data_IF_325212892331
#
_entry.id   IF_325212892331
#
_cell.length_a   1.000
_cell.length_b   1.000
_cell.length_c   1.000
_cell.angle_alpha   90.00
_cell.angle_beta   90.00
_cell.angle_gamma   90.00
#
_symmetry.space_group_name_H-M   'P 1'
#
loop_
_entity.id
_entity.type
_entity.pdbx_description
1 polymer ?
#
# COMPACT_ATOMS: atom_id res chain seq x y z
N UNK A 1 -4.29 -14.66 -7.52
CA UNK A 1 -2.92 -15.36 -6.67
C UNK A 1 -3.31 -16.88 -6.31
N UNK A 2 -4.36 -17.15 -5.92
CA UNK A 2 -4.91 -18.41 -5.62
C UNK A 2 -4.81 -19.64 -6.41
N UNK A 3 -5.79 -18.82 -7.99
CA UNK A 3 -5.69 -20.02 -9.04
C UNK A 3 -4.88 -19.81 -9.43
N UNK A 4 -3.08 -19.19 -9.30
CA UNK A 4 -1.57 -19.38 -9.96
C UNK A 4 -1.55 -20.25 -9.01
N UNK A 5 -1.33 -20.41 -7.69
CA UNK A 5 -0.85 -21.33 -6.83
C UNK A 5 -1.63 -22.95 -6.94
N UNK A 6 -2.22 -22.81 -7.35
CA UNK A 6 -3.63 -24.10 -7.90
C UNK A 6 -2.59 -24.40 -9.39
N UNK A 7 -2.53 -23.70 -10.08
CA UNK A 7 -1.59 -24.06 -11.19
C UNK A 7 -0.29 -24.43 -11.15
N UNK A 8 -0.13 -23.92 -10.20
CA UNK A 8 1.56 -23.82 -9.84
C UNK A 8 1.86 -25.66 -9.12
N UNK A 9 0.94 -25.72 -8.42
CA UNK A 9 0.33 -26.90 -8.13
C UNK A 9 0.07 -28.22 -8.78
N UNK A 10 -0.59 -27.98 -9.56
CA UNK A 10 -1.16 -28.85 -10.93
C UNK A 10 0.47 -28.87 -11.71
N UNK A 11 0.97 -27.98 -11.64
CA UNK A 11 2.33 -28.26 -12.97
C UNK A 11 3.57 -29.01 -12.49
N UNK A 12 3.20 -28.78 -10.77
CA UNK A 12 4.55 -29.49 -10.11
C UNK A 12 4.08 -31.24 -9.94
N UNK A 13 4.40 -31.83 -10.58
CA UNK A 13 5.20 -33.68 -10.35
C UNK A 13 4.02 -34.59 -9.86
N UNK A 14 3.51 -35.72 -11.00
CA UNK A 14 2.67 -36.70 -10.98
C UNK A 14 1.95 -36.77 -11.83
N UNK A 15 1.38 -38.10 -11.94
CA UNK A 15 0.05 -38.57 -13.38
C UNK A 15 -1.12 -37.68 -13.39
N UNK A 16 -1.46 -37.20 -13.99
CA UNK A 16 -2.69 -36.28 -14.82
C UNK A 16 -3.86 -36.66 -13.97
N UNK A 17 -4.17 -37.64 -12.71
CA UNK A 17 -4.85 -37.93 -12.02
C UNK A 17 -4.58 -37.86 -10.83
N UNK A 18 -3.36 -37.77 -10.57
CA UNK A 18 -2.63 -36.84 -8.93
C UNK A 18 -3.01 -35.61 -8.78
N UNK A 19 -2.59 -34.80 -10.31
CA UNK A 19 -2.89 -33.54 -10.10
C UNK A 19 -3.76 -32.69 -10.06
N UNK A 20 -5.17 -33.95 -10.94
CA UNK A 20 -6.46 -33.01 -10.67
C UNK A 20 -7.08 -33.19 -9.13
N UNK A 21 -6.83 -34.75 -8.87
CA UNK A 21 -7.22 -34.82 -7.11
C UNK A 21 -6.46 -33.79 -6.53
N UNK A 22 -5.19 -33.67 -6.28
CA UNK A 22 -4.52 -32.69 -5.11
C UNK A 22 -4.56 -31.14 -5.47
N UNK A 23 -4.94 -30.73 -7.11
CA UNK A 23 -5.39 -29.24 -7.17
C UNK A 23 -7.05 -29.43 -6.98
N UNK A 24 -7.90 -30.28 -7.63
CA UNK A 24 -8.53 -30.49 -6.77
C UNK A 24 -9.60 -30.46 -5.32
N UNK A 25 -8.73 -31.03 -4.68
CA UNK A 25 -8.46 -31.02 -3.07
C UNK A 25 -8.13 -29.69 -2.79
N UNK A 26 -7.13 -28.63 -3.53
CA UNK A 26 -6.71 -27.61 -2.81
C UNK A 26 -7.77 -26.19 -3.21
N UNK A 27 -8.64 -26.16 -4.70
CA UNK A 27 -9.73 -25.73 -4.91
C UNK A 27 -11.04 -25.65 -3.72
N UNK A 28 -10.96 -27.37 -3.82
CA UNK A 28 -12.47 -27.31 -2.96
C UNK A 28 -12.04 -26.59 -1.06
N UNK A 29 -10.78 -26.88 -0.76
CA UNK A 29 -10.58 -26.21 0.77
C UNK A 29 -10.38 -24.64 0.15
N UNK A 30 -10.19 -23.87 -0.97
CA UNK A 30 -10.33 -22.31 -1.50
C UNK A 30 -11.90 -22.33 -1.05
N UNK A 31 -12.65 -23.16 -1.79
CA UNK A 31 -13.82 -22.81 -2.08
C UNK A 31 -14.74 -22.67 -0.99
N UNK A 32 -14.64 -23.58 0.16
CA UNK A 32 -14.89 -23.86 1.10
C UNK A 32 -14.78 -23.15 2.34
N UNK A 33 -13.30 -22.36 2.04
CA UNK A 33 -13.20 -21.34 2.77
C UNK A 33 -13.76 -19.91 2.37
N UNK A 34 -14.48 -19.70 1.11
CA UNK A 34 -14.14 -18.44 0.29
C UNK A 34 -15.91 -18.37 0.39
N UNK A 35 -16.33 -19.53 0.35
CA UNK A 35 -18.21 -19.19 -0.01
C UNK A 35 -18.78 -18.57 0.54
N UNK A 36 -18.49 -19.25 2.42
CA UNK A 36 -19.03 -18.56 3.24
C UNK A 36 -19.18 -16.76 3.20
N UNK A 37 -17.80 -16.20 3.00
CA UNK A 37 -17.46 -14.52 2.99
C UNK A 37 -17.89 -14.23 1.71
N UNK A 38 -17.96 -15.08 0.33
CA UNK A 38 -18.60 -14.59 -0.55
C UNK A 38 -20.47 -14.38 -0.34
N UNK A 39 -20.83 -15.53 0.02
CA UNK A 39 -22.39 -15.54 0.64
C UNK A 39 -23.02 -14.65 1.36
N UNK A 40 -21.97 -14.09 2.66
CA UNK A 40 -22.09 -13.28 3.59
C UNK A 40 -22.30 -11.85 2.78
N UNK A 41 -21.52 -11.51 1.91
CA UNK A 41 -21.22 -10.36 1.41
C UNK A 41 -22.43 -10.34 0.26
N UNK A 42 -22.72 -11.63 -0.33
CA UNK A 42 -23.72 -11.66 -1.24
C UNK A 42 -24.74 -11.05 -0.87
N UNK A 43 -25.34 -11.78 0.48
CA UNK A 43 -26.48 -11.70 0.96
C UNK A 43 -26.84 -10.16 1.31
N UNK A 44 -25.71 -9.34 1.96
CA UNK A 44 -25.43 -8.31 2.95
C UNK A 44 -25.19 -6.99 1.72
N UNK A 45 -24.26 -7.09 1.05
CA UNK A 45 -24.41 -5.97 0.19
C UNK A 45 -24.92 -6.40 -1.29
N UNK A 46 -25.32 -7.38 -1.82
CA UNK A 46 -25.07 -7.47 -3.14
C UNK A 46 -24.38 -7.92 -3.76
N UNK A 47 -24.79 -8.76 -5.31
CA UNK A 47 -23.49 -8.83 -6.48
C UNK A 47 -23.11 -8.00 -6.90
N UNK A 48 -23.84 -7.17 -7.21
CA UNK A 48 -24.01 -6.19 -8.29
C UNK A 48 -22.97 -5.03 -7.42
N UNK A 49 -23.45 -5.00 -6.38
CA UNK A 49 -22.56 -3.82 -5.52
C UNK A 49 -21.09 -4.33 -4.72
N UNK A 50 -20.98 -5.69 -4.98
CA UNK A 50 -19.29 -6.74 -5.04
C UNK A 50 -18.92 -6.58 -5.80
N UNK A 51 -19.62 -6.38 -7.31
CA UNK A 51 -18.99 -6.58 -8.66
C UNK A 51 -18.06 -5.00 -8.64
N UNK A 52 -19.20 -3.93 -8.43
CA UNK A 52 -18.73 -2.84 -8.33
C UNK A 52 -17.28 -2.17 -7.66
N UNK A 53 -17.19 -3.08 -6.54
CA UNK A 53 -16.56 -2.25 -5.25
C UNK A 53 -15.30 -2.91 -5.96
N UNK A 54 -15.48 -4.28 -5.91
CA UNK A 54 -13.91 -5.32 -6.08
C UNK A 54 -13.36 -5.44 -7.34
N UNK A 55 -14.26 -5.13 -8.66
CA UNK A 55 -13.58 -5.10 -9.80
C UNK A 55 -13.67 -3.72 -10.30
N UNK A 56 -14.77 -3.21 -10.36
CA UNK A 56 -14.72 -1.32 -11.36
C UNK A 56 -13.73 -0.45 -10.86
N UNK A 57 -14.33 -0.10 -9.84
CA UNK A 57 -13.37 0.56 -9.07
C UNK A 57 -12.15 0.36 -8.43
N UNK A 58 -12.04 -0.72 -8.26
CA UNK A 58 -10.08 -1.23 -8.66
C UNK A 58 -9.78 -0.83 -9.52
N UNK A 59 -10.35 -0.84 -10.70
CA UNK A 59 -9.91 -0.82 -12.05
C UNK A 59 -9.47 0.72 -12.66
N UNK A 60 -11.01 1.82 -12.10
CA UNK A 60 -10.62 3.06 -12.08
C UNK A 60 -9.63 3.48 -11.16
N UNK A 61 -9.42 3.36 -9.88
CA UNK A 61 -8.74 3.64 -9.18
C UNK A 61 -7.01 3.74 -9.70
N UNK A 62 -7.02 1.63 -9.88
CA UNK A 62 -5.79 1.72 -10.49
C UNK A 62 -5.42 2.74 -11.95
N UNK A 63 -5.95 3.10 -12.86
CA UNK A 63 -6.22 4.11 -13.90
C UNK A 63 -5.26 5.56 -13.51
N UNK A 64 -6.24 5.83 -12.46
CA UNK A 64 -6.31 7.29 -12.52
C UNK A 64 -5.16 7.60 -11.14
N UNK A 65 -5.10 6.54 -10.50
CA UNK A 65 -3.45 6.57 -9.38
C UNK A 65 -2.04 5.74 -9.82
N UNK A 66 -1.99 5.30 -10.80
CA UNK A 66 -1.10 4.89 -11.92
C UNK A 66 0.11 5.62 -11.19
N UNK A 67 1.51 5.08 -11.07
CA UNK A 67 2.29 5.51 -11.21
C UNK A 67 3.71 5.34 -12.13
N UNK A 68 4.41 5.86 -12.77
CA UNK A 68 5.85 5.37 -13.53
C UNK A 68 6.45 4.42 -12.70
N UNK A 69 7.40 3.97 -13.63
CA UNK A 69 8.87 3.11 -12.53
C UNK A 69 9.54 4.54 -12.21
N UNK A 70 10.60 4.26 -11.13
CA UNK A 70 11.22 5.44 -10.80
C UNK A 70 12.44 5.02 -11.84
N UNK A 71 12.79 6.33 -11.97
CA UNK A 71 13.72 6.53 -12.69
C UNK A 71 15.07 6.09 -12.09
N UNK A 72 16.35 5.98 -13.22
CA UNK A 72 17.87 5.44 -12.53
C UNK A 72 18.32 6.77 -12.79
N UNK A 73 18.11 7.75 -12.61
CA UNK A 73 19.08 9.26 -12.62
C UNK A 73 19.90 8.75 -11.29
N UNK A 74 21.20 8.91 -11.53
CA UNK A 74 22.27 8.92 -10.47
C UNK A 74 21.35 9.86 -9.01
N UNK A 75 21.40 9.06 -8.15
CA UNK A 75 21.15 10.25 -7.13
C UNK A 75 22.43 11.51 -6.48
N UNK A 76 21.90 12.21 -5.89
CA UNK A 76 22.39 13.02 -5.31
C UNK A 76 23.08 12.47 -4.39
N UNK A 77 23.93 11.79 -3.92
CA UNK A 77 24.30 10.96 -2.83
C UNK A 77 24.61 12.33 -1.66
N UNK A 78 24.71 13.17 -1.37
CA UNK A 78 24.20 13.52 -0.13
C UNK A 78 22.77 14.31 0.54
N UNK A 79 21.67 13.92 -0.73
CA UNK A 79 20.32 13.55 -0.22
C UNK A 79 20.13 12.53 -0.13
N UNK A 80 19.48 12.19 1.22
CA UNK A 80 19.05 10.24 1.49
C UNK A 80 17.87 10.50 0.84
N UNK A 81 16.66 11.15 0.55
CA UNK A 81 15.92 11.19 -0.36
C UNK A 81 15.87 10.96 -1.28
N UNK A 82 16.97 11.08 -2.10
CA UNK A 82 17.07 10.88 -3.55
C UNK A 82 18.07 9.86 -3.87
N UNK A 83 18.72 9.02 -2.53
CA UNK A 83 19.75 7.89 -2.59
C UNK A 83 18.14 6.58 -2.61
N UNK A 84 17.45 6.80 -1.74
CA UNK A 84 16.08 5.93 -1.41
C UNK A 84 15.37 5.76 -2.33
N UNK A 85 15.06 7.14 -3.14
CA UNK A 85 14.27 7.04 -4.37
C UNK A 85 15.10 6.17 -5.42
N UNK A 86 16.39 6.43 -6.17
CA UNK A 86 17.16 5.71 -6.70
C UNK A 86 16.95 4.24 -6.77
N UNK A 87 17.50 3.91 -5.36
CA UNK A 87 17.41 2.60 -4.83
C UNK A 87 16.24 1.75 -5.19
N UNK A 88 14.63 2.33 -4.69
CA UNK A 88 13.49 2.13 -5.40
C UNK A 88 13.43 1.92 -6.69
N UNK A 89 14.19 2.57 -7.54
CA UNK A 89 14.34 2.43 -8.89
C UNK A 89 14.99 1.29 -9.27
N UNK A 90 15.95 0.96 -8.85
CA UNK A 90 16.68 -0.40 -8.61
C UNK A 90 16.03 -1.80 -8.66
N UNK A 91 15.77 -1.44 -7.01
CA UNK A 91 15.02 -2.60 -6.73
C UNK A 91 13.65 -2.97 -7.68
N UNK A 92 12.94 -2.22 -8.04
CA UNK A 92 11.88 -2.69 -9.26
C UNK A 92 12.54 -3.26 -10.80
N UNK A 93 13.81 -2.57 -10.81
CA UNK A 93 14.34 -3.80 -12.22
C UNK A 93 15.28 -5.10 -12.00
N UNK A 94 15.61 -4.60 -10.65
CA UNK A 94 16.14 -6.06 -9.71
C UNK A 94 15.23 -7.41 -9.54
N UNK A 95 14.07 -6.99 -9.32
CA UNK A 95 13.19 -7.69 -8.70
C UNK A 95 12.16 -8.33 -10.19
N UNK A 96 11.97 -7.47 -11.32
CA UNK A 96 11.59 -7.58 -12.68
C UNK A 96 12.60 -8.89 -13.13
N UNK A 97 14.04 -8.64 -13.32
CA UNK A 97 14.88 -9.24 -13.57
C UNK A 97 15.27 -10.73 -13.03
N UNK A 98 14.94 -10.38 -12.10
CA UNK A 98 14.51 -11.64 -10.71
C UNK A 98 13.55 -12.62 -11.47
N UNK A 99 12.46 -12.04 -11.31
CA UNK A 99 11.15 -13.01 -11.80
C UNK A 99 11.51 -13.39 -13.41
N UNK A 100 11.66 -12.78 -14.27
CA UNK A 100 11.70 -12.97 -15.53
C UNK A 100 12.76 -14.03 -15.52
N UNK A 101 14.22 -14.29 -14.64
CA UNK A 101 15.24 -14.62 -15.25
C UNK A 101 14.85 -16.40 -14.49
N UNK A 102 14.71 -16.29 -13.49
CA UNK A 102 13.09 -17.58 -12.70
C UNK A 102 12.07 -17.82 -13.93
N UNK A 103 11.41 -17.26 -14.28
CA UNK A 103 10.01 -17.63 -15.53
C UNK A 103 11.23 -18.20 -15.88
N UNK A 104 12.22 -17.57 -16.99
CA UNK A 104 12.86 -18.71 -18.07
C UNK A 104 13.44 -19.51 -17.81
N UNK A 105 13.79 -19.68 -16.50
CA UNK A 105 15.00 -21.16 -15.69
C UNK A 105 13.41 -21.93 -16.00
N UNK A 106 12.44 -21.49 -14.96
CA UNK A 106 11.49 -22.64 -15.55
C UNK A 106 10.77 -23.06 -16.39
N UNK A 107 10.89 -22.24 -17.49
CA UNK A 107 10.18 -22.52 -19.09
C UNK A 107 11.39 -23.60 -19.27
N UNK A 108 12.07 -23.09 -19.49
CA UNK A 108 13.67 -23.96 -19.66
C UNK A 108 13.47 -25.49 -19.48
N UNK A 109 13.88 -25.72 -18.30
CA UNK A 109 13.60 -26.82 -17.24
C UNK A 109 12.12 -27.87 -18.40
N UNK A 110 11.09 -27.06 -18.42
CA UNK A 110 9.85 -27.56 -18.36
C UNK A 110 9.37 -27.88 -19.99
N UNK A 111 10.57 -27.30 -20.97
CA UNK A 111 10.95 -27.36 -22.28
C UNK A 111 12.03 -28.52 -22.28
N UNK A 112 12.92 -28.75 -21.67
CA UNK A 112 13.86 -29.84 -20.97
C UNK A 112 13.06 -31.25 -20.54
N UNK A 113 11.75 -31.46 -20.21
CA UNK A 113 11.24 -31.98 -19.65
C UNK A 113 11.89 -32.38 -17.83
N UNK A 114 12.04 -31.48 -17.69
CA UNK A 114 12.95 -31.51 -16.31
C UNK A 114 11.99 -31.35 -15.27
N UNK A 115 11.44 -31.79 -14.60
CA UNK A 115 10.25 -31.21 -13.33
C UNK A 115 11.08 -30.25 -12.84
N UNK A 116 10.35 -28.80 -12.96
CA UNK A 116 10.57 -27.67 -12.10
C UNK A 116 10.45 -28.42 -10.48
N UNK A 117 10.91 -27.68 -9.52
CA UNK A 117 10.26 -27.59 -7.95
C UNK A 117 8.86 -26.88 -7.26
N UNK A 118 8.22 -27.46 -7.05
CA UNK A 118 6.61 -27.04 -7.23
C UNK A 118 6.78 -25.53 -6.10
N UNK A 119 8.02 -25.69 -5.01
CA UNK A 119 7.45 -24.57 -4.33
C UNK A 119 8.55 -23.24 -5.05
N UNK A 120 9.65 -23.46 -5.93
CA UNK A 120 10.02 -22.90 -7.02
C UNK A 120 8.93 -21.78 -8.14
N UNK A 121 8.26 -23.01 -8.30
CA UNK A 121 6.87 -22.33 -9.42
C UNK A 121 6.15 -21.36 -8.40
N UNK A 122 5.62 -21.93 -6.92
CA UNK A 122 4.68 -21.02 -6.85
C UNK A 122 5.19 -19.85 -5.69
N UNK A 123 6.94 -20.00 -5.39
CA UNK A 123 7.64 -18.18 -5.25
C UNK A 123 7.03 -17.60 -6.15
N UNK A 124 7.88 -18.13 -7.66
CA UNK A 124 7.94 -17.44 -8.89
C UNK A 124 6.50 -16.30 -9.31
N UNK A 125 5.06 -17.45 -9.18
CA UNK A 125 4.01 -17.12 -8.84
C UNK A 125 3.25 -16.10 -8.43
N UNK A 126 3.71 -16.53 -7.12
CA UNK A 126 3.41 -15.47 -5.95
C UNK A 126 3.74 -13.86 -6.30
N UNK A 127 4.99 -14.12 -6.62
CA UNK A 127 6.19 -12.66 -6.36
C UNK A 127 5.75 -12.57 -7.52
N UNK A 128 5.54 -12.79 -8.92
CA UNK A 128 5.20 -12.10 -9.78
C UNK A 128 3.78 -11.76 -10.08
N UNK A 129 2.81 -12.36 -9.64
CA UNK A 129 1.56 -11.58 -9.34
C UNK A 129 1.59 -10.35 -8.35
N UNK A 130 2.38 -10.33 -7.39
CA UNK A 130 2.45 -8.96 -6.34
C UNK A 130 3.44 -7.93 -7.48
N UNK A 131 4.16 -8.33 -8.02
CA UNK A 131 5.48 -7.51 -8.99
C UNK A 131 4.34 -6.72 -9.66
N UNK A 132 3.46 -7.53 -10.76
CA UNK A 132 2.58 -7.01 -11.62
C UNK A 132 1.56 -6.09 -11.41
N UNK A 133 1.10 -6.00 -9.86
CA UNK A 133 0.49 -5.24 -9.08
C UNK A 133 1.21 -4.06 -8.72
N UNK A 134 2.30 -4.11 -8.30
CA UNK A 134 3.39 -3.12 -8.14
C UNK A 134 3.67 -2.75 -9.38
N UNK A 135 3.53 -2.75 -10.79
CA UNK A 135 3.41 -2.16 -12.01
C UNK A 135 2.77 -0.79 -12.17
N UNK A 136 1.45 -1.32 -11.56
CA UNK A 136 0.27 -0.83 -11.99
C UNK A 136 0.09 0.79 -11.05
N UNK A 137 0.81 0.53 -10.02
CA UNK A 137 1.28 1.80 -9.34
C UNK A 137 2.79 1.44 -8.44
N UNK A 138 3.41 2.13 -9.74
CA UNK A 138 5.35 2.12 -9.41
C UNK A 138 5.23 2.91 -8.20
N UNK A 139 5.19 2.78 -6.85
CA UNK A 139 5.70 3.14 -5.58
C UNK A 139 6.37 2.60 -4.45
N UNK A 140 7.28 2.62 -3.52
CA UNK A 140 7.78 1.99 -2.90
C UNK A 140 6.85 0.99 -1.89
N UNK A 141 5.46 1.63 -1.41
CA UNK A 141 4.74 0.75 -0.24
C UNK A 141 4.24 -0.55 -1.13
N UNK A 142 3.99 -0.33 -2.68
CA UNK A 142 3.01 -1.32 -3.69
C UNK A 142 4.47 -2.29 -3.90
N UNK A 143 5.64 -1.92 -4.40
CA UNK A 143 6.97 -2.97 -4.22
C UNK A 143 7.20 -3.67 -3.07
N UNK A 144 6.77 -2.84 -2.03
CA UNK A 144 6.90 -3.72 -0.71
C UNK A 144 6.49 -4.76 -0.54
N UNK A 145 5.43 -5.08 -1.51
CA UNK A 145 4.66 -6.20 -1.18
C UNK A 145 4.84 -7.73 -1.70
N UNK A 146 5.82 -7.35 -2.81
CA UNK A 146 6.51 -8.23 -3.57
C UNK A 146 8.39 -8.21 -2.53
N UNK A 147 8.45 -8.04 -1.73
CA UNK A 147 9.44 -8.00 -0.42
C UNK A 147 9.85 -9.55 -0.43
N UNK A 148 9.05 -10.32 0.44
CA UNK A 148 8.68 -11.87 0.92
C UNK A 148 9.05 -12.80 -0.17
N UNK A 149 8.29 -13.07 -1.23
CA UNK A 149 9.15 -13.65 -2.24
C UNK A 149 10.21 -13.55 -3.04
N UNK A 150 10.67 -12.17 -3.41
CA UNK A 150 12.18 -12.24 -3.73
C UNK A 150 13.14 -11.87 -2.79
N UNK A 151 13.19 -12.12 -1.27
CA UNK A 151 13.80 -12.40 -0.32
C UNK A 151 14.20 -13.97 -0.59
N UNK A 152 12.86 -14.69 -0.76
CA UNK A 152 13.08 -15.99 -0.72
C UNK A 152 13.43 -16.65 -2.13
N UNK A 153 13.87 -16.15 -3.36
CA UNK A 153 14.28 -15.75 -4.87
C UNK A 153 16.00 -15.77 -4.85
N UNK A 154 16.42 -14.70 -3.99
CA UNK A 154 17.31 -13.96 -3.81
C UNK A 154 18.25 -15.42 -3.00
N UNK A 155 17.51 -15.73 -1.69
CA UNK A 155 18.28 -16.67 -0.80
C UNK A 155 18.28 -18.16 -1.68
N UNK A 156 17.50 -18.53 -2.33
CA UNK A 156 17.63 -19.69 -3.43
C UNK A 156 19.09 -19.22 -4.59
N UNK A 157 18.81 -18.24 -4.95
CA UNK A 157 20.08 -17.78 -6.51
C UNK A 157 21.39 -17.64 -5.13
N UNK A 158 21.56 -17.13 -4.35
CA UNK A 158 22.72 -16.83 -3.34
C UNK A 158 23.46 -18.65 -2.76
N UNK A 159 22.12 -19.40 -2.28
CA UNK A 159 22.70 -20.56 -2.12
C UNK A 159 22.90 -21.71 -3.09
N UNK A 160 22.32 -21.56 -4.64
CA UNK A 160 23.25 -22.01 -5.90
C UNK A 160 24.46 -21.21 -5.90
N UNK A 161 24.79 -20.17 -5.36
CA UNK A 161 26.19 -19.27 -6.62
C UNK A 161 27.10 -20.15 -4.95
N UNK A 162 26.72 -19.64 -3.57
CA UNK A 162 28.00 -20.71 -2.42
C UNK A 162 27.99 -22.08 -2.89
N UNK A 163 27.21 -23.10 -3.70
CA UNK A 163 26.92 -24.46 -3.62
C UNK A 163 27.86 -24.63 -4.95
N UNK A 164 28.09 -23.28 -5.85
CA UNK A 164 29.12 -23.69 -7.31
C UNK A 164 30.52 -23.32 -6.55
N UNK A 165 30.76 -22.46 -5.37
CA UNK A 165 31.93 -21.99 -4.95
C UNK A 165 32.68 -23.38 -4.07
N UNK A 166 31.43 -23.72 -3.51
CA UNK A 166 32.00 -24.72 -2.12
C UNK A 166 31.45 -26.18 -2.67
N UNK A 167 32.12 -27.04 -3.70
CA UNK A 167 31.56 -28.34 -4.05
C UNK A 167 31.19 -28.89 -2.80
N UNK A 168 30.50 -30.23 -2.82
CA UNK A 168 29.73 -31.03 -1.92
C UNK A 168 31.62 -32.00 -2.06
N UNK A 169 31.70 -31.93 -0.51
CA UNK A 169 33.00 -32.60 0.07
C UNK A 169 33.61 -31.90 0.63
N UNK A 170 34.13 -30.63 0.40
CA UNK A 170 34.45 -29.63 1.55
C UNK A 170 33.82 -29.31 2.67
N UNK A 171 34.72 -30.11 3.78
CA UNK A 171 33.67 -29.40 5.21
C UNK A 171 33.19 -28.15 5.08
N UNK A 172 32.35 -28.01 5.97
CA UNK A 172 31.83 -26.87 6.41
C UNK A 172 32.69 -25.90 6.91
N UNK A 173 33.59 -25.57 7.11
CA UNK A 173 34.89 -24.85 7.72
C UNK A 173 33.86 -23.44 8.08
N UNK A 174 34.93 -22.87 9.30
CA UNK A 174 34.54 -21.61 9.58
C UNK A 174 34.49 -20.33 8.68
N UNK A 175 35.41 -20.63 7.46
CA UNK A 175 35.15 -20.15 6.51
C UNK A 175 34.23 -19.87 5.23
N UNK A 176 33.73 -20.89 5.33
CA UNK A 176 32.37 -20.79 4.55
C UNK A 176 31.03 -20.58 5.43
N UNK A 177 30.91 -20.28 6.49
CA UNK A 177 30.22 -19.71 7.34
C UNK A 177 30.20 -18.48 7.32
N UNK A 178 31.45 -17.85 7.67
CA UNK A 178 32.34 -16.60 7.72
C UNK A 178 31.95 -15.47 6.30
N UNK A 179 32.16 -16.82 5.20
CA UNK A 179 31.68 -15.71 3.80
C UNK A 179 30.01 -15.64 3.70
N UNK A 180 29.38 -16.56 4.22
CA UNK A 180 27.99 -16.58 3.99
C UNK A 180 27.28 -15.40 5.06
N UNK A 181 27.80 -15.36 6.07
CA UNK A 181 27.16 -14.82 7.51
C UNK A 181 27.74 -13.15 6.83
N UNK A 182 28.75 -12.89 5.90
CA UNK A 182 29.20 -11.46 6.00
C UNK A 182 28.91 -11.15 4.88
N UNK A 183 28.76 -11.55 3.74
CA UNK A 183 27.55 -11.54 2.29
C UNK A 183 25.98 -11.09 3.05
N UNK A 184 25.62 -11.52 4.27
CA UNK A 184 23.94 -11.52 4.83
C UNK A 184 24.23 -10.28 5.19
N UNK A 185 25.32 -9.85 6.24
CA UNK A 185 25.37 -8.96 6.45
C UNK A 185 25.47 -7.07 5.50
N UNK A 186 26.41 -7.68 4.94
CA UNK A 186 26.72 -6.69 4.00
C UNK A 186 25.57 -6.36 2.83
N UNK A 187 25.00 -7.59 3.12
CA UNK A 187 23.41 -7.35 1.95
C UNK A 187 22.14 -6.73 2.83
N UNK A 188 22.09 -6.92 3.83
CA UNK A 188 20.95 -6.38 5.10
C UNK A 188 21.66 -5.18 4.95
N UNK A 189 22.56 -5.05 5.93
CA UNK A 189 23.11 -3.49 6.19
C UNK A 189 23.24 -2.53 4.65
N UNK A 190 23.35 -2.76 3.82
CA UNK A 190 23.49 -1.73 2.40
C UNK A 190 22.22 -1.99 2.08
N UNK A 191 21.48 -2.97 1.99
CA UNK A 191 19.74 -2.57 2.46
C UNK A 191 19.30 -1.81 3.03
N UNK A 192 19.47 -1.61 4.40
CA UNK A 192 19.34 -0.67 5.33
C UNK A 192 19.28 0.77 5.19
N UNK A 193 20.54 1.00 4.57
CA UNK A 193 21.22 1.94 4.22
C UNK A 193 20.61 2.69 3.14
N UNK A 194 20.65 1.56 2.52
CA UNK A 194 20.01 2.46 0.84
C UNK A 194 18.41 2.80 1.39
N UNK A 195 17.81 2.60 1.97
CA UNK A 195 16.30 2.58 2.42
C UNK A 195 16.41 3.50 3.51
N UNK A 196 17.23 4.20 3.66
CA UNK A 196 17.20 5.10 5.09
C UNK A 196 16.60 4.38 6.30
N UNK A 197 16.79 3.14 6.71
CA UNK A 197 16.30 2.71 7.58
C UNK A 197 16.90 3.24 8.94
N UNK A 198 18.15 3.45 8.74
CA UNK A 198 19.20 3.55 9.84
C UNK A 198 19.13 4.93 10.32
N UNK A 199 18.48 5.85 9.22
CA UNK A 199 17.94 7.21 10.01
C UNK A 199 16.89 7.01 11.44
N UNK A 200 16.11 6.34 11.36
CA UNK A 200 15.35 6.19 12.56
C UNK A 200 15.65 5.21 13.71
N UNK A 201 16.72 5.60 14.09
CA UNK A 201 18.24 4.85 14.66
C UNK A 201 18.56 6.25 15.05
N UNK A 202 18.27 7.31 14.88
CA UNK A 202 19.35 8.43 14.90
C UNK A 202 18.40 8.78 16.06
N UNK A 203 19.43 9.63 17.80
CA UNK A 203 18.18 9.52 18.71
C UNK A 203 17.83 11.17 18.35
N UNK A 204 18.54 11.58 17.81
CA UNK A 204 18.17 13.45 17.10
C UNK A 204 16.77 13.36 16.72
N UNK A 205 16.55 12.28 15.97
CA UNK A 205 15.25 11.96 15.45
C UNK A 205 14.15 11.55 16.42
N UNK A 206 14.32 11.11 18.14
CA UNK A 206 13.62 10.44 18.68
C UNK A 206 12.46 11.63 19.19
N UNK A 207 12.72 12.77 19.07
CA UNK A 207 11.84 14.00 19.31
C UNK A 207 11.83 14.43 19.98
N UNK A 208 11.07 15.45 20.72
CA UNK A 208 11.10 16.16 22.19
C UNK A 208 9.50 16.71 22.19
N UNK A 209 8.65 16.41 20.66
CA UNK A 209 6.97 16.82 21.43
C UNK A 209 6.42 15.98 21.49
N UNK A 210 6.05 15.77 22.73
CA UNK A 210 4.69 15.00 23.01
C UNK A 210 3.43 15.03 22.17
N UNK A 211 2.70 14.02 21.73
CA UNK A 211 1.79 13.79 20.95
C UNK A 211 0.45 13.89 21.62
N UNK A 212 -0.60 14.96 21.98
CA UNK A 212 -1.46 14.88 22.87
C UNK A 212 -2.54 14.23 22.47
N UNK A 213 -2.86 13.73 21.27
CA UNK A 213 -4.44 12.90 21.05
C UNK A 213 -3.82 11.22 21.52
N UNK A 214 -3.21 11.55 22.12
CA UNK A 214 -2.57 9.68 22.87
C UNK A 214 -2.14 9.63 23.97
N UNK A 215 -2.56 8.98 25.10
CA UNK A 215 -2.72 8.31 26.52
C UNK A 215 -0.97 8.34 26.37
N UNK A 216 -0.54 7.78 26.27
CA UNK A 216 0.84 6.99 25.89
C UNK A 216 2.11 8.54 25.50
N UNK A 217 3.04 9.01 26.53
CA UNK A 217 4.25 9.52 25.89
C UNK A 217 5.05 9.50 24.79
N UNK A 218 4.81 9.88 23.85
CA UNK A 218 5.10 9.70 22.56
C UNK A 218 5.44 10.90 21.87
N UNK A 219 7.38 10.52 21.86
CA UNK A 219 7.72 12.00 21.21
C UNK A 219 7.69 11.97 19.98
N UNK A 220 7.80 13.41 19.22
CA UNK A 220 8.20 13.22 17.77
C UNK A 220 8.85 14.77 17.69
N UNK A 221 9.61 14.16 16.60
CA UNK A 221 10.19 16.13 16.72
C UNK A 221 9.26 16.99 16.36
N UNK A 222 9.42 17.90 16.00
CA UNK A 222 8.59 19.42 16.12
C UNK A 222 8.23 20.11 14.27
N UNK A 223 8.96 19.30 13.63
CA UNK A 223 8.25 19.57 12.15
C UNK A 223 7.75 17.91 11.26
N UNK A 224 7.44 17.06 12.41
CA UNK A 224 7.10 15.92 12.64
C UNK A 224 5.32 15.89 11.56
N UNK A 225 5.21 14.51 10.51
CA UNK A 225 3.98 14.58 10.12
C UNK A 225 3.06 13.78 10.85
N UNK A 226 3.42 13.52 12.31
CA UNK A 226 2.45 12.98 13.64
C UNK A 226 1.95 14.32 14.03
N UNK A 227 2.92 15.46 13.94
CA UNK A 227 2.46 16.87 15.01
C UNK A 227 1.02 17.36 13.80
N UNK A 228 1.16 17.30 12.76
CA UNK A 228 0.47 17.75 12.32
C UNK A 228 -0.96 17.19 12.19
N UNK A 229 -1.03 15.38 12.05
CA UNK A 229 -1.90 14.63 12.70
C UNK A 229 -2.45 15.02 13.71
N UNK A 230 -1.87 15.02 14.73
CA UNK A 230 -1.90 15.07 16.09
C UNK A 230 -3.04 16.35 15.88
N UNK A 231 -2.64 17.74 15.61
CA UNK A 231 -3.15 18.73 16.00
C UNK A 231 -4.73 18.95 14.71
N UNK A 232 -4.71 17.74 13.74
CA UNK A 232 -5.98 18.32 13.44
C UNK A 232 -6.82 17.07 14.60
N UNK A 233 -6.32 15.97 14.79
CA UNK A 233 -7.42 15.38 15.78
C UNK A 233 -7.68 15.75 16.58
N UNK A 234 -6.83 16.60 17.27
CA UNK A 234 -7.24 17.65 18.40
C UNK A 234 -8.45 18.61 17.97
N UNK A 235 -8.18 19.78 16.98
CA UNK A 235 -8.73 20.25 16.21
C UNK A 235 -10.55 19.98 16.19
N UNK A 236 -10.37 18.79 15.42
CA UNK A 236 -11.66 17.51 15.37
C UNK A 236 -12.91 17.09 16.32
N UNK A 237 -11.66 17.01 17.66
CA UNK A 237 -12.13 16.52 18.77
C UNK A 237 -13.22 17.88 19.69
N UNK A 238 -12.22 19.05 19.58
CA UNK A 238 -12.85 19.83 19.94
C UNK A 238 -13.65 20.63 19.33
N UNK A 239 -14.00 20.73 18.08
CA UNK A 239 -15.15 21.15 17.24
C UNK A 239 -16.15 20.86 17.03
N UNK A 240 -16.22 18.83 17.59
CA UNK A 240 -17.53 18.06 17.38
C UNK A 240 -17.61 17.40 18.38
N UNK A 241 -18.59 16.50 18.66
CA UNK A 241 -19.15 15.83 19.60
C UNK A 241 -18.90 14.18 19.39
N UNK A 242 -19.19 13.03 19.97
CA UNK A 242 -19.21 12.00 19.61
C UNK A 242 -20.86 11.61 19.11
N UNK A 243 -20.57 11.08 17.65
CA UNK A 243 -21.70 10.84 17.03
C UNK A 243 -21.82 11.90 15.71
N UNK A 244 -21.23 13.13 15.78
CA UNK A 244 -20.89 14.12 14.70
C UNK A 244 -20.48 12.92 13.62
N UNK A 245 -20.51 13.57 11.96
CA UNK A 245 -20.41 13.59 11.26
C UNK A 245 -19.38 14.43 10.54
N UNK A 246 -17.94 13.50 10.52
CA UNK A 246 -16.99 14.26 9.47
C UNK A 246 -16.49 13.90 7.94
N UNK A 247 -16.07 14.67 7.33
CA UNK A 247 -15.36 14.69 5.80
C UNK A 247 -14.19 14.51 5.79
N UNK A 248 -13.54 13.25 5.61
CA UNK A 248 -12.50 13.42 5.50
C UNK A 248 -11.81 13.43 3.71
N UNK A 249 -11.52 14.67 3.17
CA UNK A 249 -10.93 14.73 2.00
C UNK A 249 -9.84 14.36 1.66
N UNK A 250 -8.70 13.98 2.67
CA UNK A 250 -7.43 13.83 2.42
C UNK A 250 -6.70 12.16 2.35
N UNK A 251 -7.90 11.24 1.88
CA UNK A 251 -7.37 9.90 1.96
C UNK A 251 -7.00 9.09 2.80
N UNK A 252 -7.16 9.63 3.92
CA UNK A 252 -6.74 9.29 5.05
C UNK A 252 -7.48 8.59 6.08
N UNK A 253 -8.18 7.22 5.82
CA UNK A 253 -9.19 6.64 6.53
C UNK A 253 -9.37 6.71 7.89
N UNK A 254 -7.60 6.80 8.62
CA UNK A 254 -7.18 6.61 9.63
C UNK A 254 -7.66 7.83 10.95
N UNK A 255 -7.84 9.14 9.93
CA UNK A 255 -8.59 10.23 11.04
C UNK A 255 -10.18 9.99 11.36
N UNK A 256 -11.03 9.11 10.92
CA UNK A 256 -11.93 8.78 11.47
C UNK A 256 -11.92 8.02 12.65
N UNK A 257 -10.77 6.92 12.39
CA UNK A 257 -10.71 6.10 13.85
C UNK A 257 -9.72 7.11 14.85
N UNK A 258 -8.91 7.87 14.38
CA UNK A 258 -8.02 8.72 15.40
C UNK A 258 -9.01 9.74 16.53
N UNK A 259 -10.25 10.39 15.65
CA UNK A 259 -11.36 11.14 15.71
C UNK A 259 -12.25 10.48 16.58
N UNK A 260 -12.70 9.45 16.02
CA UNK A 260 -13.88 8.64 16.89
C UNK A 260 -15.33 9.27 16.20
N UNK A 261 -15.14 9.60 14.54
CA UNK A 261 -15.96 10.38 14.04
C UNK A 261 -16.17 9.26 12.92
N UNK A 262 -17.26 9.37 12.50
CA UNK A 262 -17.89 8.61 10.66
C UNK A 262 -18.01 9.51 10.20
N UNK A 263 -18.25 9.12 8.37
CA UNK A 263 -18.32 9.68 7.71
C UNK A 263 -19.61 9.86 7.45
N UNK A 264 -20.28 10.69 6.52
CA UNK A 264 -21.48 10.38 5.65
C UNK A 264 -22.03 8.90 5.12
N UNK A 265 -21.02 8.15 4.79
CA UNK A 265 -20.78 6.93 4.50
C UNK A 265 -20.16 5.92 5.49
N UNK A 266 -19.65 6.26 6.16
CA UNK A 266 -19.21 5.12 7.66
C UNK A 266 -17.64 5.19 7.39
N UNK A 267 -16.99 4.91 6.57
CA UNK A 267 -15.26 5.43 6.53
C UNK A 267 -14.68 5.99 5.08
N UNK A 268 -15.65 6.42 4.57
CA UNK A 268 -15.50 7.05 3.23
C UNK A 268 -13.77 7.40 3.03
N UNK A 269 -13.57 7.10 2.14
CA UNK A 269 -12.58 7.01 1.34
C UNK A 269 -12.42 7.84 -0.12
N UNK A 270 -12.02 9.18 -0.51
CA UNK A 270 -12.08 9.97 -1.17
C UNK A 270 -10.89 10.10 -1.29
N UNK A 271 -10.80 9.50 -2.94
CA UNK A 271 -9.49 9.75 -3.62
C UNK A 271 -9.45 9.62 -5.25
N UNK A 272 -8.81 10.00 -6.36
CA UNK A 272 -8.96 9.90 -7.74
C UNK A 272 -9.55 8.50 -7.81
N UNK A 273 -10.77 8.60 -8.28
CA UNK A 273 -11.65 7.12 -8.85
C UNK A 273 -12.42 6.53 -7.99
N UNK A 274 -12.58 7.72 -6.56
CA UNK A 274 -13.86 6.96 -6.11
C UNK A 274 -15.13 7.18 -6.45
N UNK A 275 -15.30 8.43 -7.17
CA UNK A 275 -16.75 8.26 -8.05
C UNK A 275 -16.10 8.00 -9.50
N UNK A 276 -16.98 7.06 -9.98
CA UNK A 276 -17.04 6.45 -11.87
C UNK A 276 -17.95 7.73 -12.29
N UNK A 277 -18.81 8.26 -12.14
CA UNK A 277 -19.30 9.30 -13.07
C UNK A 277 -19.61 9.95 -12.48
N UNK A 278 -20.33 10.91 -12.79
CA UNK A 278 -20.89 12.49 -12.19
C UNK A 278 -22.06 11.89 -11.23
N UNK A 279 -23.13 10.88 -11.73
CA UNK A 279 -24.41 10.28 -11.24
C UNK A 279 -23.48 10.31 -10.07
N UNK A 280 -22.25 9.01 -9.54
CA UNK A 280 -21.90 8.63 -8.58
C UNK A 280 -21.73 9.98 -7.67
N UNK A 281 -20.94 10.91 -8.16
CA UNK A 281 -20.49 12.12 -7.17
C UNK A 281 -22.07 13.07 -6.69
N UNK A 282 -23.12 12.79 -7.83
CA UNK A 282 -23.68 14.01 -7.32
C UNK A 282 -24.62 13.02 -6.19
N UNK A 283 -24.74 11.60 -6.33
CA UNK A 283 -25.35 10.61 -5.22
C UNK A 283 -24.93 11.04 -3.97
N UNK A 284 -23.67 11.32 -3.91
CA UNK A 284 -22.53 11.60 -2.88
C UNK A 284 -22.90 12.92 -2.23
N UNK A 285 -23.15 13.81 -3.28
CA UNK A 285 -23.47 15.45 -2.84
C UNK A 285 -24.89 15.43 -1.85
N UNK A 286 -25.68 14.75 -2.67
CA UNK A 286 -27.26 14.55 -2.24
C UNK A 286 -27.00 13.98 -0.40
N UNK A 287 -25.96 12.73 -0.60
CA UNK A 287 -25.97 12.62 0.97
C UNK A 287 -25.42 13.63 1.73
N UNK A 288 -23.96 13.91 1.62
CA UNK A 288 -23.95 15.73 2.73
C UNK A 288 -24.72 16.49 3.00
N UNK A 289 -25.78 17.01 1.64
CA UNK A 289 -27.30 17.58 1.73
C UNK A 289 -28.18 17.24 2.65
N UNK A 290 -28.25 15.94 3.09
CA UNK A 290 -29.16 15.73 3.96
C UNK A 290 -28.35 15.15 5.01
N UNK A 291 -27.31 14.85 5.84
CA UNK A 291 -26.38 14.72 6.56
C UNK A 291 -25.17 15.41 6.76
N UNK A 292 -24.96 16.85 6.91
CA UNK A 292 -24.20 17.50 6.75
C UNK A 292 -23.08 17.22 7.73
N UNK A 293 -21.73 17.34 7.37
CA UNK A 293 -20.44 16.64 8.24
C UNK A 293 -20.47 17.97 9.41
N UNK A 294 -20.21 17.87 10.94
CA UNK A 294 -19.68 18.91 11.41
C UNK A 294 -18.17 19.43 11.08
N UNK A 295 -17.86 19.22 10.63
CA UNK A 295 -16.31 19.60 10.47
C UNK A 295 -15.76 18.71 8.85
N UNK A 296 -14.96 19.45 7.94
CA UNK A 296 -14.72 18.78 7.00
C UNK A 296 -12.88 18.67 7.05
N UNK A 297 -12.01 17.38 6.84
CA UNK A 297 -10.38 18.28 6.90
C UNK A 297 -10.34 17.81 5.55
N UNK A 298 -9.60 19.12 4.99
CA UNK A 298 -9.33 19.63 3.83
C UNK A 298 -7.62 19.51 3.33
N UNK A 299 -7.75 18.69 2.44
CA UNK A 299 -6.03 18.14 2.25
C UNK A 299 -5.71 20.00 1.19
N UNK A 300 -4.35 20.21 2.26
CA UNK A 300 -3.48 21.44 1.55
C UNK A 300 -2.73 21.16 0.59
N UNK A 301 -2.40 19.56 -0.09
CA UNK A 301 -1.81 19.11 -0.96
C UNK A 301 -2.36 18.24 -1.76
N UNK A 302 -2.03 17.97 -3.41
CA UNK A 302 -2.95 17.28 -3.82
C UNK A 302 -2.66 16.09 -3.92
N UNK A 303 -3.24 14.81 -4.54
CA UNK A 303 -3.10 13.50 -4.12
C UNK A 303 -1.81 12.95 -4.81
N UNK A 304 -0.94 12.65 -4.15
CA UNK A 304 0.80 12.68 -4.91
C UNK A 304 1.49 13.84 -5.42
N UNK A 305 0.70 14.77 -4.83
CA UNK A 305 1.07 16.24 -4.83
C UNK A 305 1.43 16.60 -6.93
N UNK A 306 0.31 15.68 -7.43
CA UNK A 306 -0.09 15.74 -8.66
C UNK A 306 -1.48 16.86 -8.61
N UNK A 307 -1.14 18.16 -9.40
CA UNK A 307 -2.73 19.03 -9.76
C UNK A 307 -3.98 18.37 -10.39
N UNK A 308 -3.48 17.63 -11.40
CA UNK A 308 -4.62 16.65 -12.22
C UNK A 308 -5.43 15.86 -11.04
N UNK A 309 -4.59 15.13 -9.66
CA UNK A 309 -5.38 14.10 -8.89
C UNK A 309 -5.34 15.40 -7.56
N UNK A 310 -6.17 16.71 -7.71
CA UNK A 310 -6.97 17.32 -6.85
C UNK A 310 -8.07 17.68 -6.65
N UNK A 311 -8.64 17.13 -5.47
CA UNK A 311 -10.54 17.07 -5.34
C UNK A 311 -10.85 17.78 -6.49
N UNK A 312 -10.70 19.44 -6.53
CA UNK A 312 -11.57 20.04 -7.93
C UNK A 312 -11.28 19.68 -9.27
N UNK A 313 -10.74 18.80 -9.56
CA UNK A 313 -10.29 17.85 -10.71
C UNK A 313 -11.00 16.51 -10.52
N UNK A 314 -11.23 15.34 -9.24
CA UNK A 314 -11.45 14.35 -9.90
C UNK A 314 -12.97 14.29 -8.75
N UNK A 315 -13.31 14.99 -7.92
CA UNK A 315 -14.59 15.61 -7.40
C UNK A 315 -15.09 17.10 -7.22
N UNK A 316 -15.34 17.29 -8.43
CA UNK A 316 -15.33 19.09 -8.89
C UNK A 316 -16.72 19.52 -8.03
N UNK A 317 -17.71 18.61 -7.71
CA UNK A 317 -19.20 18.64 -7.21
C UNK A 317 -18.93 18.74 -5.51
N UNK A 318 -17.96 17.86 -5.07
CA UNK A 318 -17.86 17.55 -3.79
C UNK A 318 -17.02 18.91 -3.18
N UNK A 319 -16.36 18.95 -4.28
CA UNK A 319 -15.44 20.54 -4.11
C UNK A 319 -16.29 21.91 -3.85
N UNK A 320 -17.22 21.83 -5.06
CA UNK A 320 -18.03 23.21 -4.61
C UNK A 320 -19.04 23.32 -3.38
N UNK A 321 -19.79 22.04 -3.34
CA UNK A 321 -20.30 22.17 -2.01
C UNK A 321 -19.69 22.00 -0.72
N UNK A 322 -18.45 22.06 -0.59
CA UNK A 322 -17.68 21.79 0.68
C UNK A 322 -17.13 23.59 0.57
N UNK A 323 -17.49 24.09 -0.60
CA UNK A 323 -16.56 25.92 -0.27
C UNK A 323 -17.88 26.63 -0.55
N UNK A 324 -18.67 26.24 -0.59
CA UNK A 324 -20.30 27.13 -0.48
C UNK A 324 -20.78 26.68 0.71
N UNK A 325 -20.27 25.71 1.41
CA UNK A 325 -21.28 25.34 3.24
C UNK A 325 -19.87 25.60 3.71
N UNK A 326 -18.57 25.51 3.83
CA UNK A 326 -17.53 25.51 4.69
C UNK A 326 -16.36 26.43 4.73
N UNK A 327 -15.90 26.52 5.84
CA UNK A 327 -14.76 27.78 5.85
C UNK A 327 -13.87 27.48 6.67
N UNK A 328 -12.39 27.65 6.53
CA UNK A 328 -11.24 27.43 6.93
C UNK A 328 -11.31 27.81 8.74
N UNK A 329 -11.50 27.36 10.03
CA UNK A 329 -11.37 27.60 11.08
C UNK A 329 -9.74 27.36 11.66
N UNK A 330 -9.23 25.91 10.77
CA UNK A 330 -7.54 26.10 11.30
C UNK A 330 -6.86 25.62 10.17
N UNK A 331 -5.68 25.97 9.94
CA UNK A 331 -4.77 25.65 8.89
C UNK A 331 -3.82 25.09 9.21
N UNK A 332 -3.72 23.63 8.59
CA UNK A 332 -2.10 23.13 9.35
C UNK A 332 -0.73 22.55 8.13
N UNK A 333 -0.08 22.18 8.19
CA UNK A 333 1.14 22.24 6.83
C UNK A 333 0.42 21.18 6.45
N UNK A 334 -0.47 20.14 6.61
CA UNK A 334 -0.86 19.04 5.58
C UNK A 334 -2.34 18.69 5.18
N UNK A 335 -3.39 19.45 6.45
CA UNK A 335 -4.45 19.54 6.52
C UNK A 335 -4.90 21.09 6.95
N UNK A 336 -5.80 21.46 6.25
CA UNK A 336 -6.91 22.39 6.86
C UNK A 336 -8.34 21.60 7.89
N UNK A 337 -9.01 22.24 8.45
CA UNK A 337 -9.66 21.57 9.01
C UNK A 337 -11.28 23.28 8.79
N UNK A 338 -12.29 22.62 8.31
CA UNK A 338 -12.52 23.32 7.71
C UNK A 338 -14.15 23.40 8.66
N UNK A 339 -15.15 24.02 9.28
CA UNK A 339 -16.19 24.49 9.90
C UNK A 339 -17.20 25.09 9.25
N UNK A 340 -18.38 24.37 9.43
CA UNK A 340 -19.97 25.39 8.87
C UNK A 340 -19.64 26.80 8.51
N UNK A 341 -19.94 27.16 8.04
CA UNK A 341 -19.94 28.85 8.10
C UNK A 341 -20.78 29.79 9.08
N UNK A 342 -21.54 28.95 10.06
CA UNK A 342 -22.06 29.63 10.99
C UNK A 342 -21.60 29.43 12.01
N UNK A 343 -20.52 28.65 11.83
CA UNK A 343 -19.64 28.15 13.73
C UNK A 343 -19.43 29.14 14.16
N UNK A 344 -19.30 29.04 15.64
CA UNK A 344 -19.01 29.78 16.37
C UNK A 344 -17.79 30.28 16.87
N UNK A 345 -16.83 28.61 16.29
CA UNK A 345 -15.68 28.74 16.80
C UNK A 345 -15.08 28.98 15.07
N UNK A 346 -15.70 29.53 14.86
CA UNK A 346 -14.17 30.30 12.98
C UNK A 346 -13.91 31.46 13.43
N UNK A 347 -13.26 31.85 13.13
CA UNK A 347 -11.99 32.97 13.02
C UNK A 347 -13.22 34.74 12.81
N UNK A 348 -13.83 35.48 13.82
CA UNK A 348 -13.95 36.62 12.96
C UNK A 348 -13.37 37.03 11.71
N UNK A 349 -14.58 37.12 10.46
CA UNK A 349 -14.02 37.90 9.25
C UNK A 349 -13.46 39.61 9.50
N UNK A 350 -12.29 39.29 8.89
CA UNK A 350 -11.36 40.61 9.16
C UNK A 350 -12.28 41.64 8.09
#
# INVERSE_FOLDING_TARGET
TIGAVALALLAAGGGWNRRLRDGGWFALGFFLAATPVLVWLAAGAGLDAIWREVVVHVVALQELQSKPAPGLALPDWDDRRAIRLWFVGVQYRLYAGLYLGYAALLAARWIRRARPDPLLIAVVVWGGLYLLRALGRSDEPHLDSALPPVCLLLAHLLSRGFGALWPEGASPGRARWLTEAGVGIFVLGGWMFLLGTDVALQPERMGTFQLGSLTEAVFVEEENKARNIDRTILAVRDWTQPGDLILDLSSSPYLYVLTGRLGPGYWDIIMPGTFLDEDDERAFVERLEHSPPAAVIWPRRHFDRMATRGIGQTAPRVRDWVMEHYRSAQSGARFSVLLPRGSPHLPESP
#
